data_IF_848716506056
#
_entry.id   IF_848716506056
#
_cell.length_a   1.000
_cell.length_b   1.000
_cell.length_c   1.000
_cell.angle_alpha   90.00
_cell.angle_beta   90.00
_cell.angle_gamma   90.00
#
_symmetry.space_group_name_H-M   'P 1'
#
loop_
_entity.id
_entity.type
_entity.pdbx_description
1 polymer ?
#
# COMPACT_ATOMS: atom_id res chain seq x y z
N UNK A 1 -38.61 18.46 1.52
CA UNK A 1 -38.32 18.07 0.16
C UNK A 1 -39.55 17.78 -0.22
N UNK A 2 -40.46 18.25 -1.16
CA UNK A 2 -41.36 18.22 -1.61
C UNK A 2 -41.51 16.80 -2.93
N UNK A 3 -42.33 15.73 -2.64
CA UNK A 3 -42.14 14.61 -3.62
C UNK A 3 -43.07 14.95 -4.76
N UNK A 4 -42.08 15.10 -6.42
CA UNK A 4 -42.73 15.94 -7.19
C UNK A 4 -43.76 14.91 -7.57
N UNK A 5 -45.24 15.38 -8.14
CA UNK A 5 -46.60 14.45 -8.55
C UNK A 5 -46.11 14.00 -10.19
N UNK A 6 -46.71 12.73 -10.44
CA UNK A 6 -46.47 11.36 -11.29
C UNK A 6 -46.31 12.38 -12.96
N UNK A 7 -47.18 13.07 -13.07
CA UNK A 7 -46.80 14.21 -14.39
C UNK A 7 -45.69 15.18 -13.92
N UNK A 8 -45.04 15.47 -12.99
CA UNK A 8 -43.66 16.02 -13.05
C UNK A 8 -42.86 15.24 -13.32
N UNK A 9 -42.97 14.16 -12.83
CA UNK A 9 -41.98 13.04 -12.70
C UNK A 9 -41.82 12.79 -14.54
N UNK A 10 -43.28 12.42 -15.00
CA UNK A 10 -43.08 12.33 -16.86
C UNK A 10 -42.52 13.55 -17.61
N UNK A 11 -42.45 14.41 -17.47
CA UNK A 11 -42.60 16.17 -18.10
C UNK A 11 -40.69 16.21 -17.16
N UNK A 12 -39.98 15.82 -16.37
CA UNK A 12 -38.29 15.59 -16.29
C UNK A 12 -37.70 14.13 -16.96
N UNK A 13 -38.10 13.14 -17.42
CA UNK A 13 -37.70 12.44 -18.50
C UNK A 13 -37.83 13.06 -19.59
N UNK A 14 -37.99 13.84 -20.25
CA UNK A 14 -38.17 14.36 -21.86
C UNK A 14 -36.87 15.74 -21.78
N UNK A 15 -36.53 16.40 -20.64
CA UNK A 15 -35.81 16.73 -20.72
C UNK A 15 -34.05 16.43 -20.85
N UNK A 16 -33.32 17.07 -21.23
CA UNK A 16 -32.05 16.77 -22.11
C UNK A 16 -31.06 16.44 -20.82
N UNK A 17 -30.10 15.36 -21.06
CA UNK A 17 -29.24 14.84 -19.81
C UNK A 17 -28.80 15.90 -18.53
N UNK A 18 -28.31 16.45 -18.98
CA UNK A 18 -27.44 17.58 -18.34
C UNK A 18 -28.70 18.58 -17.60
N UNK A 19 -29.83 18.70 -17.87
CA UNK A 19 -30.37 19.72 -16.89
C UNK A 19 -31.32 18.78 -15.66
N UNK A 20 -31.25 17.50 -15.55
CA UNK A 20 -31.68 16.81 -14.82
C UNK A 20 -30.90 16.87 -13.48
N UNK A 21 -31.95 17.52 -12.51
CA UNK A 21 -31.27 17.52 -11.47
C UNK A 21 -30.23 16.18 -10.58
N UNK A 22 -29.86 16.33 -10.24
CA UNK A 22 -28.53 14.52 -9.63
C UNK A 22 -29.26 14.20 -8.46
N UNK A 23 -29.73 12.95 -8.55
CA UNK A 23 -30.61 12.48 -7.48
C UNK A 23 -29.97 11.67 -7.26
N UNK A 24 -29.63 11.08 -5.81
CA UNK A 24 -28.91 10.13 -4.80
C UNK A 24 -29.62 9.12 -4.99
N UNK A 25 -29.46 8.24 -5.72
CA UNK A 25 -30.13 7.26 -6.05
C UNK A 25 -30.02 5.88 -4.85
N UNK A 26 -29.26 5.63 -4.41
CA UNK A 26 -28.54 4.53 -3.23
C UNK A 26 -27.82 5.45 -2.15
N UNK A 27 -28.11 6.01 -1.05
CA UNK A 27 -27.36 6.54 -0.38
C UNK A 27 -26.47 6.16 0.62
N UNK A 28 -26.83 4.95 1.00
CA UNK A 28 -26.13 3.47 1.62
C UNK A 28 -24.39 3.03 1.03
N UNK A 29 -25.41 2.81 -0.19
CA UNK A 29 -24.15 2.79 -1.38
C UNK A 29 -23.19 3.64 -1.86
N UNK A 30 -23.32 4.87 -1.69
CA UNK A 30 -22.80 6.41 -1.89
C UNK A 30 -21.36 6.12 -0.65
N UNK A 31 -22.23 5.82 0.49
CA UNK A 31 -21.34 6.17 1.61
C UNK A 31 -20.86 4.86 2.14
N UNK A 32 -20.77 3.59 2.09
CA UNK A 32 -20.04 2.35 1.66
C UNK A 32 -18.65 2.77 0.40
N UNK A 33 -19.03 3.34 -0.63
CA UNK A 33 -18.39 3.54 -1.56
C UNK A 33 -17.53 4.51 -1.23
N UNK A 34 -17.36 5.69 -0.16
CA UNK A 34 -16.95 6.68 0.44
C UNK A 34 -16.10 5.82 1.45
N UNK A 35 -16.54 5.19 2.37
CA UNK A 35 -15.98 4.39 3.06
C UNK A 35 -14.52 3.00 2.69
N UNK A 36 -15.13 2.98 1.46
CA UNK A 36 -14.30 2.21 0.56
C UNK A 36 -12.98 2.77 0.11
N UNK A 37 -13.30 4.10 -0.30
CA UNK A 37 -12.10 5.58 -1.03
C UNK A 37 -11.21 5.48 0.03
N UNK A 38 -11.54 5.45 1.81
CA UNK A 38 -10.74 5.59 2.53
C UNK A 38 -10.19 4.25 2.87
N UNK A 39 -10.21 3.24 2.58
CA UNK A 39 -9.67 2.11 2.63
C UNK A 39 -8.82 1.79 1.64
N UNK A 40 -9.03 1.94 0.22
CA UNK A 40 -8.22 2.38 -0.85
C UNK A 40 -7.08 3.31 -0.83
N UNK A 41 -7.01 4.53 -0.39
CA UNK A 41 -6.36 5.33 -0.09
C UNK A 41 -5.16 4.76 0.99
N UNK A 42 -5.69 3.94 2.00
CA UNK A 42 -4.72 3.45 2.98
C UNK A 42 -4.13 2.41 2.49
N UNK A 43 -4.66 1.38 1.92
CA UNK A 43 -4.11 0.43 1.04
C UNK A 43 -3.01 0.68 0.24
N UNK A 44 -3.22 1.27 -0.37
CA UNK A 44 -1.72 1.84 -1.65
C UNK A 44 -0.54 1.77 -0.96
N UNK A 45 -0.84 2.83 0.59
CA UNK A 45 0.61 3.34 0.96
C UNK A 45 1.68 2.28 0.95
N UNK A 46 1.08 1.06 1.33
CA UNK A 46 2.13 -0.02 0.90
C UNK A 46 2.86 0.00 -0.62
N UNK A 47 2.60 0.43 -1.65
CA UNK A 47 3.27 0.18 -2.90
C UNK A 47 3.96 1.65 -3.49
N UNK A 48 3.61 2.78 -2.47
CA UNK A 48 3.77 4.15 -2.87
C UNK A 48 4.88 4.72 -1.83
N UNK A 49 4.35 4.54 -0.97
CA UNK A 49 5.27 5.12 0.21
C UNK A 49 6.41 4.04 1.52
N UNK A 50 5.81 2.88 1.12
CA UNK A 50 7.35 1.74 2.05
C UNK A 50 8.20 1.20 0.78
N UNK A 51 8.25 1.27 -0.01
CA UNK A 51 9.48 0.69 -1.15
C UNK A 51 10.31 2.07 -0.73
N UNK A 52 10.12 3.37 -0.58
CA UNK A 52 11.04 4.67 -0.24
C UNK A 52 11.18 4.50 1.24
N UNK A 53 10.37 4.01 1.67
CA UNK A 53 10.63 3.95 3.37
C UNK A 53 11.70 2.50 3.73
N UNK A 54 11.41 1.56 3.37
CA UNK A 54 12.05 0.48 2.90
C UNK A 54 13.85 1.50 2.64
N UNK A 55 13.72 1.81 1.85
CA UNK A 55 15.03 2.29 0.83
C UNK A 55 16.24 3.42 1.83
N UNK A 56 15.08 4.11 2.39
CA UNK A 56 15.97 5.42 3.00
C UNK A 56 16.32 5.35 4.58
N UNK A 57 14.84 3.95 4.90
CA UNK A 57 15.04 4.04 6.49
C UNK A 57 15.15 2.90 7.09
N UNK A 58 14.96 1.45 6.80
CA UNK A 58 15.32 0.49 6.82
C UNK A 58 16.92 0.17 6.84
N UNK A 59 17.41 -0.87 7.76
CA UNK A 59 18.74 -1.57 7.36
C UNK A 59 17.44 -3.09 7.40
N UNK A 60 17.99 -3.73 6.02
CA UNK A 60 17.92 -5.24 5.75
C UNK A 60 18.88 -6.04 5.94
N UNK A 61 20.19 -5.24 6.13
CA UNK A 61 21.49 -6.54 5.93
C UNK A 61 21.26 -7.96 7.25
N UNK A 62 20.06 -8.04 8.34
CA UNK A 62 19.85 -9.39 8.94
C UNK A 62 19.44 -10.05 7.56
N UNK A 63 18.09 -9.46 6.66
CA UNK A 63 17.60 -10.34 5.68
C UNK A 63 18.66 -10.74 4.40
N UNK A 64 19.46 -10.11 4.21
CA UNK A 64 20.69 -10.34 3.68
C UNK A 64 21.22 -11.72 4.07
N UNK A 65 21.80 -11.89 5.41
CA UNK A 65 22.45 -12.37 6.26
C UNK A 65 21.56 -13.80 6.19
N UNK A 66 20.49 -13.97 6.46
CA UNK A 66 19.48 -15.27 5.82
C UNK A 66 19.84 -15.63 4.88
N UNK A 67 19.32 -14.65 4.34
CA UNK A 67 19.64 -14.94 2.47
C UNK A 67 20.83 -16.08 1.60
N UNK A 68 21.58 -15.43 2.70
CA UNK A 68 23.01 -15.77 2.56
C UNK A 68 23.28 -17.42 2.91
N UNK A 69 22.45 -17.49 4.20
CA UNK A 69 22.81 -18.61 5.27
C UNK A 69 22.18 -20.10 3.82
N UNK A 70 20.69 -19.37 3.02
CA UNK A 70 20.40 -20.23 2.63
C UNK A 70 20.76 -20.72 1.03
N UNK A 71 21.03 -19.19 0.13
CA UNK A 71 22.43 -19.70 -0.61
C UNK A 71 22.74 -18.30 -1.47
N UNK A 72 23.95 -18.03 -1.79
CA UNK A 72 24.50 -17.19 -2.88
C UNK A 72 23.75 -16.78 -3.65
N UNK A 73 23.18 -17.36 -4.49
CA UNK A 73 22.44 -17.46 -5.63
C UNK A 73 21.24 -16.45 -5.55
N UNK A 74 20.49 -16.68 -4.38
CA UNK A 74 19.48 -16.45 -3.61
C UNK A 74 19.32 -15.04 -3.32
N UNK A 75 21.01 -14.93 -2.76
CA UNK A 75 21.08 -13.20 -2.42
C UNK A 75 21.58 -12.54 -3.25
N UNK A 76 22.20 -12.96 -4.64
CA UNK A 76 22.20 -12.23 -5.65
C UNK A 76 20.56 -11.90 -6.41
N UNK A 77 19.95 -12.82 -6.03
CA UNK A 77 18.74 -12.45 -6.81
C UNK A 77 17.98 -11.46 -5.64
N UNK A 78 17.67 -11.04 -4.88
CA UNK A 78 16.50 -10.43 -4.07
C UNK A 78 17.50 -9.05 -3.23
N UNK A 79 19.22 -9.28 -3.29
CA UNK A 79 19.85 -8.21 -3.22
C UNK A 79 20.85 -7.78 -4.27
N UNK A 80 20.48 -7.27 -5.33
CA UNK A 80 21.51 -7.51 -6.17
C UNK A 80 22.21 -5.99 -6.06
N UNK A 81 23.69 -6.12 -6.53
CA UNK A 81 24.18 -4.81 -5.90
C UNK A 81 24.92 -4.99 -7.97
N UNK A 82 24.97 -3.35 -8.54
CA UNK A 82 26.15 -3.53 -9.55
C UNK A 82 26.98 -2.90 -9.13
N UNK A 83 27.91 -3.53 -8.84
CA UNK A 83 29.62 -2.66 -8.16
C UNK A 83 30.00 -1.99 -9.51
N UNK A 84 30.11 -2.11 -10.81
CA UNK A 84 30.00 -1.04 -12.12
C UNK A 84 29.63 0.36 -11.54
N UNK A 85 28.36 -0.02 -11.76
CA UNK A 85 27.63 1.70 -11.43
C UNK A 85 27.96 2.06 -10.04
N UNK A 86 28.10 0.98 -9.09
CA UNK A 86 28.24 1.87 -7.68
C UNK A 86 29.45 2.32 -8.09
N UNK A 87 30.48 1.72 -8.13
CA UNK A 87 31.89 2.29 -8.38
C UNK A 87 32.05 3.72 -8.88
N UNK A 88 31.05 3.88 -10.42
CA UNK A 88 30.73 4.92 -11.21
C UNK A 88 30.24 6.24 -10.19
N UNK A 89 29.08 5.86 -9.06
CA UNK A 89 28.63 6.48 -8.44
C UNK A 89 29.54 7.43 -7.51
N UNK A 90 30.43 6.39 -6.87
CA UNK A 90 31.82 6.67 -5.87
C UNK A 90 32.72 7.52 -6.35
N UNK A 91 32.89 7.42 -7.83
CA UNK A 91 33.54 8.66 -8.63
C UNK A 91 32.76 9.71 -8.42
N UNK A 92 31.86 9.98 -9.01
CA UNK A 92 31.48 11.16 -9.05
C UNK A 92 31.30 11.89 -7.43
N UNK A 93 31.00 11.35 -6.36
CA UNK A 93 30.88 11.95 -5.16
C UNK A 93 32.13 12.03 -5.04
N UNK A 94 33.59 11.61 -5.36
CA UNK A 94 34.71 11.64 -4.59
C UNK A 94 34.97 13.17 -5.48
N UNK A 95 34.69 13.41 -6.37
CA UNK A 95 34.46 14.86 -6.99
C UNK A 95 33.68 15.58 -6.65
N UNK A 96 32.15 15.65 -6.63
CA UNK A 96 31.55 16.68 -6.16
C UNK A 96 31.22 16.92 -4.90
N UNK A 97 31.70 16.26 -3.65
CA UNK A 97 31.71 15.99 -1.94
C UNK A 97 30.66 16.92 -1.86
N UNK A 98 29.53 16.62 -1.83
CA UNK A 98 28.15 16.99 -0.87
C UNK A 98 28.00 16.54 0.09
N UNK A 99 26.86 16.97 0.77
CA UNK A 99 26.89 16.75 1.97
C UNK A 99 26.68 15.39 2.38
N UNK A 100 27.45 15.00 3.44
CA UNK A 100 27.14 13.24 3.87
C UNK A 100 25.83 12.79 3.58
N UNK A 101 24.71 13.69 4.30
CA UNK A 101 22.81 12.98 4.16
C UNK A 101 22.87 12.95 2.36
N UNK A 102 23.15 13.72 1.35
CA UNK A 102 23.14 13.40 0.37
C UNK A 102 23.86 12.27 -0.72
N UNK A 103 25.03 12.53 -0.08
CA UNK A 103 25.83 11.16 -0.51
C UNK A 103 25.37 9.78 -0.33
N UNK A 104 24.68 9.66 1.60
CA UNK A 104 24.31 8.34 1.49
C UNK A 104 22.75 8.13 0.73
N UNK A 105 22.05 9.02 0.25
CA UNK A 105 20.97 9.11 0.01
C UNK A 105 21.11 8.55 -1.62
N UNK A 106 22.01 9.02 -1.43
CA UNK A 106 22.89 8.57 -3.43
C UNK A 106 23.02 6.95 -3.57
N UNK A 107 23.95 6.86 -2.74
CA UNK A 107 24.39 4.97 -2.34
C UNK A 107 23.40 3.91 -2.19
N UNK A 108 22.36 4.46 -1.62
CA UNK A 108 21.02 4.13 -1.03
C UNK A 108 20.19 3.51 -2.18
N UNK A 109 20.35 4.36 -3.26
CA UNK A 109 19.77 3.76 -5.03
C UNK A 109 20.56 2.36 -5.40
N UNK A 110 21.52 2.48 -4.95
CA UNK A 110 22.43 1.23 -5.20
C UNK A 110 22.59 -0.29 -4.53
N UNK A 111 21.23 -0.31 -3.51
CA UNK A 111 21.28 -1.18 -2.42
C UNK A 111 22.50 -1.65 -1.36
N UNK A 112 23.11 -0.45 -1.34
CA UNK A 112 24.19 -0.29 0.08
C UNK A 112 24.08 0.97 0.49
N UNK A 113 24.16 0.68 2.44
CA UNK A 113 24.00 1.12 3.34
C UNK A 113 24.88 1.54 4.47
N UNK A 114 25.74 2.36 3.97
CA UNK A 114 27.16 2.95 4.09
C UNK A 114 27.13 3.76 5.64
N UNK A 115 27.41 3.22 6.64
CA UNK A 115 27.76 4.02 7.95
C UNK A 115 28.53 5.49 7.55
N UNK A 116 28.05 6.26 8.63
CA UNK A 116 28.54 7.61 8.26
C UNK A 116 30.03 8.17 8.32
N UNK A 117 30.60 7.24 9.03
CA UNK A 117 32.09 6.94 9.29
C UNK A 117 33.00 6.46 8.11
N UNK A 118 32.19 5.22 7.33
CA UNK A 118 33.15 4.66 6.54
C UNK A 118 32.94 5.61 5.44
N UNK A 119 31.44 5.74 5.13
CA UNK A 119 31.47 6.92 3.99
C UNK A 119 32.42 7.62 3.94
N UNK A 120 32.97 8.46 5.11
CA UNK A 120 33.38 9.88 5.25
C UNK A 120 34.74 9.20 4.76
N UNK A 121 35.14 8.05 5.71
CA UNK A 121 36.70 7.64 5.26
C UNK A 121 37.09 7.00 3.86
N UNK A 122 36.10 6.34 3.41
CA UNK A 122 36.22 6.13 2.34
C UNK A 122 36.36 6.77 0.95
N UNK A 123 35.45 7.83 0.95
CA UNK A 123 35.21 9.31 0.15
C UNK A 123 36.88 9.85 0.18
N UNK A 124 37.63 10.19 1.49
CA UNK A 124 38.78 10.90 1.24
C UNK A 124 39.60 9.98 1.28
N UNK A 125 39.57 8.03 1.23
CA UNK A 125 40.55 7.51 0.55
C UNK A 125 40.41 7.34 -0.97
N UNK A 126 39.72 8.12 -1.87
CA UNK A 126 39.24 7.85 -3.25
C UNK A 126 39.65 8.87 -3.27
N UNK A 127 39.82 10.53 -2.98
CA UNK A 127 40.18 11.56 -3.00
C UNK A 127 41.57 11.67 -2.90
N UNK A 128 42.39 10.72 -2.09
CA UNK A 128 43.72 11.06 -1.85
C UNK A 128 44.31 9.39 -2.74
N UNK A 129 43.49 9.09 -3.49
CA UNK A 129 44.34 8.31 -4.59
C UNK A 129 44.74 6.91 -3.88
N UNK A 130 44.43 6.70 -2.59
CA UNK A 130 45.13 5.28 -1.93
C UNK A 130 43.72 4.35 -1.93
N UNK A 131 42.87 4.50 -2.20
CA UNK A 131 41.81 2.90 -3.25
C UNK A 131 41.42 3.73 -4.05
N UNK A 132 40.92 2.47 -4.82
CA UNK A 132 40.44 2.64 -6.17
C UNK A 132 38.37 2.66 -5.83
N UNK A 133 38.36 3.34 -6.58
CA UNK A 133 36.61 3.33 -6.86
C UNK A 133 36.08 1.51 -6.92
N UNK A 134 36.47 0.62 -7.77
CA UNK A 134 36.05 -0.28 -7.75
C UNK A 134 36.34 -1.46 -6.64
N UNK A 135 37.56 -1.24 -6.26
CA UNK A 135 37.91 -2.29 -4.82
C UNK A 135 37.08 -1.80 -3.69
N UNK A 136 36.83 -0.07 -3.97
CA UNK A 136 35.81 -0.09 -2.48
C UNK A 136 34.25 0.01 -3.05
N UNK A 137 34.02 -0.01 -4.05
CA UNK A 137 32.20 -0.74 -4.43
C UNK A 137 32.29 -2.13 -4.08
N UNK A 138 33.23 -3.02 -4.12
CA UNK A 138 33.09 -4.23 -4.16
C UNK A 138 33.01 -5.00 -3.05
N UNK A 139 34.20 -4.09 -1.92
CA UNK A 139 33.88 -4.60 -0.75
C UNK A 139 32.50 -3.71 0.13
N UNK A 140 32.32 -2.72 0.05
CA UNK A 140 30.74 -1.86 0.50
C UNK A 140 29.71 -2.72 0.07
N UNK A 141 29.72 -3.44 -1.06
CA UNK A 141 28.78 -4.79 -1.74
C UNK A 141 29.18 -5.75 -1.45
N UNK A 142 29.77 -6.20 -0.65
CA UNK A 142 29.88 -7.11 0.18
C UNK A 142 29.41 -6.97 1.35
N UNK A 143 29.58 -5.59 2.83
CA UNK A 143 29.41 -5.83 3.53
C UNK A 143 27.93 -4.76 3.99
N UNK A 144 27.81 -4.17 3.24
CA UNK A 144 26.92 -3.35 3.68
C UNK A 144 25.47 -3.12 2.68
N UNK A 145 25.72 -4.27 1.98
CA UNK A 145 24.32 -5.13 0.88
C UNK A 145 23.14 -4.76 1.63
N UNK A 146 21.82 -4.29 0.99
CA UNK A 146 20.35 -4.12 1.59
C UNK A 146 19.85 -5.12 0.82
N UNK A 147 18.50 -5.65 0.69
CA UNK A 147 17.97 -5.97 -0.23
C UNK A 147 16.91 -5.30 -0.83
N UNK A 148 16.28 -5.08 -2.20
CA UNK A 148 16.05 -4.23 -2.71
C UNK A 148 14.40 -4.15 -2.74
N UNK A 149 14.24 -2.60 -2.12
CA UNK A 149 12.71 -2.72 -1.79
C UNK A 149 11.12 -3.45 -3.01
N UNK A 150 11.70 -3.98 -3.96
CA UNK A 150 10.86 -4.50 -4.80
C UNK A 150 10.49 -5.70 -4.87
N UNK A 151 11.76 -6.46 -3.80
CA UNK A 151 12.04 -7.74 -3.77
C UNK A 151 10.69 -8.15 -2.30
N UNK A 152 11.15 -7.14 -0.95
CA UNK A 152 10.48 -7.03 -0.22
C UNK A 152 9.49 -6.74 -0.34
N UNK A 153 8.68 -5.95 -1.68
CA UNK A 153 6.78 -5.91 -1.78
C UNK A 153 6.78 -7.68 -2.32
N UNK A 154 7.34 -7.98 -3.20
CA UNK A 154 7.40 -9.27 -4.10
C UNK A 154 7.07 -10.39 -2.80
N UNK A 155 7.02 -10.30 -1.90
CA UNK A 155 6.50 -11.02 -0.95
C UNK A 155 4.68 -11.00 -0.70
N UNK A 156 4.66 -10.14 -0.79
CA UNK A 156 2.63 -9.78 -1.28
C UNK A 156 2.15 -10.79 -1.65
N UNK A 157 2.84 -10.78 -3.50
CA UNK A 157 2.48 -11.39 -4.90
C UNK A 157 2.59 -12.59 -4.36
N UNK A 158 3.78 -13.21 -3.64
CA UNK A 158 4.39 -14.68 -3.63
C UNK A 158 2.88 -15.56 -2.25
N UNK A 159 2.87 -14.17 -1.00
CA UNK A 159 1.83 -14.93 -0.26
C UNK A 159 0.60 -14.91 -0.87
N UNK A 160 -0.17 -14.14 -1.66
CA UNK A 160 -1.32 -14.27 -2.38
C UNK A 160 -1.25 -15.73 -2.81
N UNK A 161 -0.35 -15.65 -4.05
CA UNK A 161 -0.50 -17.04 -5.00
C UNK A 161 -0.60 -18.27 -3.92
N UNK A 162 0.47 -18.22 -2.64
CA UNK A 162 0.54 -19.28 -2.15
C UNK A 162 -0.77 -19.58 -1.16
N UNK A 163 -1.46 -18.46 -0.57
CA UNK A 163 -2.49 -18.64 0.70
C UNK A 163 -3.83 -17.84 0.19
N UNK A 164 -3.73 -17.24 -1.05
CA UNK A 164 -5.46 -17.10 -1.62
C UNK A 164 -6.27 -18.02 -1.48
N UNK A 165 -6.09 -19.20 -1.91
CA UNK A 165 -7.02 -20.48 -2.31
C UNK A 165 -7.70 -21.14 -0.48
N UNK A 166 -6.70 -20.84 0.55
CA UNK A 166 -6.69 -21.11 1.99
C UNK A 166 -7.90 -20.02 2.90
N UNK A 167 -7.30 -19.03 2.15
CA UNK A 167 -8.03 -17.99 2.48
C UNK A 167 -9.57 -18.10 1.94
N UNK A 168 -9.83 -17.75 0.92
CA UNK A 168 -11.07 -17.93 0.49
C UNK A 168 -11.83 -19.51 0.86
N UNK A 169 -11.48 -20.12 0.99
CA UNK A 169 -12.02 -21.53 1.35
C UNK A 169 -12.63 -20.89 2.89
N UNK A 170 -11.64 -20.79 3.83
CA UNK A 170 -12.07 -20.12 5.27
C UNK A 170 -12.89 -18.86 5.08
N UNK A 171 -13.18 -18.01 4.11
CA UNK A 171 -13.40 -16.95 4.14
C UNK A 171 -15.25 -17.54 3.22
N UNK A 172 -15.35 -18.26 2.79
CA UNK A 172 -16.62 -18.29 2.17
C UNK A 172 -18.35 -18.75 2.72
N UNK A 173 -17.68 -18.84 4.45
CA UNK A 173 -19.20 -19.09 4.92
C UNK A 173 -19.35 -17.93 6.45
N UNK A 174 -18.22 -17.05 6.01
CA UNK A 174 -18.37 -15.99 6.45
C UNK A 174 -18.98 -14.62 6.59
N UNK A 175 -19.53 -13.65 7.10
CA UNK A 175 -20.20 -12.71 6.91
C UNK A 175 -19.40 -11.64 5.98
N UNK A 176 -19.47 -11.30 4.77
CA UNK A 176 -18.86 -9.84 3.96
C UNK A 176 -17.98 -9.02 5.03
N UNK A 177 -18.81 -8.24 5.78
CA UNK A 177 -18.09 -6.81 6.34
C UNK A 177 -17.16 -7.19 7.99
N UNK A 178 -17.18 -8.80 8.16
CA UNK A 178 -16.63 -8.99 9.62
C UNK A 178 -15.15 -9.72 8.76
N UNK A 179 -14.89 -9.77 7.47
CA UNK A 179 -14.00 -10.18 7.07
C UNK A 179 -13.22 -8.99 6.46
N UNK A 180 -14.00 -8.28 5.37
CA UNK A 180 -13.60 -6.47 5.53
C UNK A 180 -12.76 -6.20 6.37
N UNK A 181 -13.80 -5.81 7.52
CA UNK A 181 -13.48 -5.16 9.32
C UNK A 181 -11.79 -5.96 9.14
N UNK A 182 -11.78 -6.65 9.66
CA UNK A 182 -10.38 -7.69 9.88
C UNK A 182 -9.24 -7.55 9.05
N UNK A 183 -9.66 -7.46 7.75
CA UNK A 183 -8.41 -7.43 6.64
C UNK A 183 -7.91 -5.90 6.62
N UNK A 184 -8.65 -5.05 7.36
CA UNK A 184 -9.05 -3.71 7.15
C UNK A 184 -7.93 -3.18 8.24
N UNK A 185 -7.79 -4.35 9.79
CA UNK A 185 -7.41 -3.66 10.47
C UNK A 185 -5.92 -5.03 10.43
N UNK A 186 -5.94 -5.59 9.71
CA UNK A 186 -4.44 -6.21 9.61
C UNK A 186 -3.51 -5.40 8.73
N UNK A 187 -4.40 -4.73 8.13
CA UNK A 187 -3.67 -3.84 7.18
C UNK A 187 -3.01 -2.40 7.94
N UNK A 188 -3.89 -2.23 9.19
CA UNK A 188 -3.26 -1.15 9.94
C UNK A 188 -2.13 -1.87 10.70
N UNK A 189 -2.06 -2.83 11.35
CA UNK A 189 -1.20 -3.65 11.81
C UNK A 189 0.03 -3.70 11.28
N UNK A 190 -0.10 -4.03 9.75
CA UNK A 190 1.28 -4.33 9.08
C UNK A 190 1.67 -2.72 8.93
N UNK A 191 1.12 -1.74 8.94
CA UNK A 191 1.85 -0.39 8.74
C UNK A 191 2.60 -0.13 10.45
N UNK A 192 1.92 -0.35 11.47
CA UNK A 192 2.63 -0.08 12.49
C UNK A 192 3.56 -1.11 12.68
N UNK A 193 3.50 -2.55 12.10
CA UNK A 193 5.11 -3.90 12.23
C UNK A 193 6.18 -3.09 11.82
N UNK A 194 5.63 -2.50 10.28
CA UNK A 194 6.46 -2.45 9.35
C UNK A 194 6.70 -0.70 9.68
N UNK A 195 6.33 0.12 10.34
CA UNK A 195 6.92 1.66 10.95
C UNK A 195 7.72 0.98 11.81
N UNK A 196 8.47 -0.01 12.73
CA UNK A 196 9.13 0.18 13.73
C UNK A 196 10.79 -0.75 12.90
N UNK A 197 10.33 -1.09 11.80
CA UNK A 197 11.12 -1.92 11.45
C UNK A 197 12.72 -0.83 11.33
N UNK A 198 12.74 0.28 11.22
CA UNK A 198 14.36 1.36 11.49
C UNK A 198 14.52 1.52 12.65
N UNK A 199 13.62 0.79 13.63
CA UNK A 199 14.26 1.86 15.07
C UNK A 199 15.07 -0.27 15.82
N UNK A 200 14.84 -1.28 15.13
CA UNK A 200 15.18 -2.62 15.53
C UNK A 200 16.29 -2.81 14.58
N UNK A 201 17.07 -3.90 15.36
CA UNK A 201 18.07 -4.35 14.75
C UNK A 201 18.16 -5.83 13.49
N UNK A 202 16.90 -6.07 13.31
CA UNK A 202 16.14 -7.24 12.52
C UNK A 202 14.86 -6.73 11.51
N UNK A 203 15.21 -5.13 11.12
CA UNK A 203 14.34 -4.79 10.35
C UNK A 203 14.03 -5.45 9.42
N UNK A 204 14.96 -6.00 8.34
CA UNK A 204 14.70 -6.64 6.72
C UNK A 204 13.63 -7.59 7.25
N UNK A 205 13.46 -8.53 8.40
CA UNK A 205 12.47 -9.45 8.58
C UNK A 205 11.50 -9.05 9.03
N UNK A 206 11.22 -8.03 10.05
CA UNK A 206 10.19 -7.46 10.10
C UNK A 206 9.15 -6.78 9.07
N UNK A 207 10.25 -6.43 8.19
CA UNK A 207 9.72 -5.82 7.20
C UNK A 207 8.98 -6.70 6.33
N UNK A 208 9.95 -7.86 5.79
CA UNK A 208 8.91 -8.78 5.32
C UNK A 208 7.78 -9.22 6.03
N UNK A 209 7.87 -9.55 7.23
CA UNK A 209 7.06 -9.86 8.18
C UNK A 209 5.53 -9.45 7.87
N UNK A 210 5.96 -7.93 7.90
CA UNK A 210 4.59 -7.07 8.00
C UNK A 210 3.67 -7.03 6.71
N UNK A 211 4.90 -6.80 5.50
CA UNK A 211 4.46 -7.23 4.27
C UNK A 211 3.32 -8.48 3.92
N UNK A 212 3.81 -9.91 4.53
CA UNK A 212 2.54 -10.63 4.70
C UNK A 212 1.81 -10.65 5.39
N UNK A 213 1.63 -9.87 6.68
CA UNK A 213 0.76 -9.30 7.40
C UNK A 213 -0.20 -8.94 6.74
N UNK A 214 -0.13 -8.00 5.75
CA UNK A 214 -0.28 -6.97 4.88
C UNK A 214 -1.40 -7.60 3.85
N UNK A 215 -0.67 -8.46 3.44
CA UNK A 215 -0.94 -9.85 2.09
C UNK A 215 -2.30 -10.51 2.43
N UNK A 216 -1.92 -11.04 3.78
CA UNK A 216 -3.48 -11.46 4.76
C UNK A 216 -4.27 -10.34 4.89
N UNK A 217 -4.54 -9.37 5.31
CA UNK A 217 -5.27 -8.19 5.31
C UNK A 217 -5.56 -7.94 3.59
N UNK A 218 -5.21 -8.19 2.54
CA UNK A 218 -5.88 -7.52 1.41
C UNK A 218 -6.59 -9.18 1.07
N UNK A 219 -6.34 -10.29 0.98
CA UNK A 219 -6.82 -11.98 0.77
C UNK A 219 -8.46 -11.87 1.61
N UNK A 220 -8.59 -10.85 2.80
CA UNK A 220 -9.65 -10.63 2.98
C UNK A 220 -10.64 -9.75 2.80
N UNK A 221 -9.94 -8.73 2.47
CA UNK A 221 -10.84 -7.02 2.29
C UNK A 221 -11.06 -7.32 0.79
N UNK A 222 -10.00 -7.10 0.19
CA UNK A 222 -10.60 -6.75 -1.69
C UNK A 222 -11.50 -7.86 -2.38
N UNK A 223 -11.10 -9.16 -2.09
CA UNK A 223 -12.30 -9.92 -2.80
C UNK A 223 -13.87 -10.10 -2.06
N UNK A 224 -13.95 -9.77 -0.75
CA UNK A 224 -14.83 -9.54 0.17
C UNK A 224 -15.84 -8.35 -0.64
N UNK A 225 -14.76 -6.84 -0.43
CA UNK A 225 -15.63 -6.02 -1.09
C UNK A 225 -16.83 -5.71 -2.47
N UNK A 226 -15.76 -6.48 -3.31
CA UNK A 226 -16.15 -6.72 -4.46
C UNK A 226 -17.27 -7.59 -4.33
N UNK A 227 -17.21 -9.19 -4.10
CA UNK A 227 -18.30 -10.00 -3.31
C UNK A 227 -19.40 -9.10 -3.30
N UNK A 228 -19.46 -8.38 -2.08
CA UNK A 228 -20.37 -7.52 -1.77
C UNK A 228 -21.25 -6.64 -2.91
N UNK A 229 -20.32 -5.52 -3.56
CA UNK A 229 -21.02 -4.72 -4.74
C UNK A 229 -21.89 -5.86 -5.43
N UNK A 230 -21.46 -6.80 -6.04
CA UNK A 230 -22.10 -7.86 -6.91
C UNK A 230 -23.09 -8.59 -6.24
N UNK A 231 -23.58 -8.97 -4.81
CA UNK A 231 -24.73 -9.10 -4.37
C UNK A 231 -25.22 -8.24 -4.02
N UNK A 232 -25.32 -7.17 -3.89
CA UNK A 232 -26.13 -6.00 -3.27
C UNK A 232 -27.06 -5.73 -4.93
N UNK A 233 -26.60 -5.73 -5.84
CA UNK A 233 -26.94 -5.29 -7.38
C UNK A 233 -28.08 -5.90 -8.07
N UNK A 234 -29.14 -5.66 -8.98
CA UNK A 234 -29.50 -6.26 -9.10
C UNK A 234 -29.04 -6.70 -10.69
N UNK A 235 -28.91 -7.94 -11.40
CA UNK A 235 -28.30 -8.56 -12.18
C UNK A 235 -28.35 -7.72 -13.81
N UNK A 236 -29.24 -6.73 -13.95
CA UNK A 236 -29.16 -6.02 -15.12
C UNK A 236 -28.75 -4.52 -14.70
N UNK A 237 -28.26 -4.52 -13.69
CA UNK A 237 -27.40 -3.35 -13.13
C UNK A 237 -25.91 -3.39 -12.52
N UNK A 238 -25.69 -4.70 -12.28
CA UNK A 238 -24.07 -5.38 -12.00
C UNK A 238 -23.19 -4.78 -12.61
N UNK A 239 -23.22 -4.86 -13.78
CA UNK A 239 -21.82 -3.95 -14.47
C UNK A 239 -21.93 -2.37 -13.78
N UNK A 240 -23.29 -1.53 -13.64
CA UNK A 240 -23.04 -0.31 -12.96
C UNK A 240 -22.81 0.40 -11.73
N UNK A 241 -23.09 -0.68 -10.68
CA UNK A 241 -22.91 -0.71 -9.32
C UNK A 241 -20.88 -1.10 -9.08
N UNK A 242 -20.57 -2.39 -10.45
CA UNK A 242 -19.16 -2.19 -10.36
C UNK A 242 -18.27 -1.34 -10.95
N UNK A 243 -19.27 -0.64 -12.00
CA UNK A 243 -18.55 0.94 -12.29
C UNK A 243 -18.32 2.03 -11.49
N UNK A 244 -19.09 2.05 -10.51
CA UNK A 244 -19.30 3.18 -9.47
C UNK A 244 -18.26 2.50 -8.07
N UNK A 245 -18.07 1.03 -8.11
CA UNK A 245 -17.00 0.28 -7.26
C UNK A 245 -16.00 1.07 -7.49
N UNK A 246 -15.05 0.94 -9.15
CA UNK A 246 -13.73 1.60 -9.41
C UNK A 246 -14.17 3.19 -9.73
N UNK A 247 -14.69 3.57 -9.23
CA UNK A 247 -14.93 5.18 -9.09
C UNK A 247 -14.13 4.94 -7.70
N UNK A 248 -14.86 4.42 -6.38
CA UNK A 248 -14.00 4.89 -5.37
C UNK A 248 -12.85 4.26 -5.15
N UNK A 249 -12.25 3.68 -5.94
CA UNK A 249 -10.59 2.85 -6.12
C UNK A 249 -10.36 3.97 -6.50
N UNK A 250 -10.53 4.78 -7.72
CA UNK A 250 -9.76 5.90 -8.22
C UNK A 250 -9.38 6.95 -7.26
N UNK A 251 -10.26 7.18 -6.12
CA UNK A 251 -10.61 8.11 -5.37
C UNK A 251 -9.45 7.74 -4.63
N UNK A 252 -9.57 6.34 -3.96
CA UNK A 252 -9.02 6.01 -3.63
C UNK A 252 -7.31 6.31 -3.88
N UNK A 253 -7.07 6.12 -5.02
CA UNK A 253 -5.97 6.37 -5.63
C UNK A 253 -5.39 7.86 -5.47
N UNK A 254 -6.04 8.68 -5.76
CA UNK A 254 -5.74 9.85 -5.82
C UNK A 254 -5.55 10.09 -4.48
N UNK A 255 -6.54 9.77 -3.31
CA UNK A 255 -5.76 10.04 -2.17
C UNK A 255 -4.78 9.82 -1.82
N UNK A 256 -4.26 8.65 -2.28
CA UNK A 256 -3.00 7.83 -1.72
C UNK A 256 -1.69 8.46 -1.91
N UNK A 257 -1.91 9.20 -3.15
CA UNK A 257 -0.77 10.06 -4.05
C UNK A 257 -0.39 11.13 -3.21
N UNK A 258 -1.36 11.58 -3.10
CA UNK A 258 -1.55 12.94 -2.12
C UNK A 258 -0.98 12.86 -0.84
N UNK A 259 -2.00 12.18 -0.21
CA UNK A 259 -1.53 11.83 1.36
C UNK A 259 0.32 10.94 1.09
N UNK A 260 0.89 10.17 0.49
CA UNK A 260 1.90 9.58 0.56
C UNK A 260 2.98 10.69 -0.28
N UNK A 261 2.89 11.57 -0.25
CA UNK A 261 3.84 12.66 -1.25
C UNK A 261 3.81 13.54 0.02
N UNK A 262 2.76 14.23 0.75
CA UNK A 262 2.97 15.34 1.83
C UNK A 262 3.36 14.36 3.35
N UNK A 263 3.15 13.50 3.34
CA UNK A 263 3.36 12.21 4.82
C UNK A 263 4.74 11.81 4.66
N UNK A 264 5.32 11.55 3.65
CA UNK A 264 6.71 10.69 3.30
C UNK A 264 7.81 12.13 3.45
N UNK A 265 7.03 13.13 2.52
CA UNK A 265 8.10 14.49 2.50
C UNK A 265 8.04 14.94 3.95
N UNK A 266 7.33 16.04 4.40
CA UNK A 266 7.18 16.27 5.90
C UNK A 266 7.48 15.81 6.84
N UNK A 267 6.88 14.50 6.92
CA UNK A 267 6.91 13.81 8.15
C UNK A 267 7.61 12.75 8.39
N UNK A 268 7.79 11.67 7.04
CA UNK A 268 9.39 10.89 7.66
C UNK A 268 10.34 11.84 6.94
N UNK A 269 11.05 12.55 6.03
CA UNK A 269 11.87 13.04 5.74
C UNK A 269 12.64 14.37 6.07
N UNK A 270 11.50 15.57 6.49
CA UNK A 270 11.58 16.77 7.08
C UNK A 270 12.07 16.62 8.57
N UNK A 271 10.83 16.03 9.46
CA UNK A 271 11.02 15.72 10.56
C UNK A 271 11.73 14.78 11.03
N UNK A 272 12.28 14.01 10.32
CA UNK A 272 13.15 12.79 10.11
C UNK A 272 11.97 11.48 11.38
N UNK A 273 10.48 11.43 11.09
CA UNK A 273 9.92 11.13 12.12
C UNK A 273 8.97 9.89 11.16
N UNK A 274 9.73 8.75 10.32
CA UNK A 274 8.93 8.23 9.96
C UNK A 274 8.03 6.97 10.62
N UNK A 275 8.30 6.63 12.11
CA UNK A 275 7.20 6.12 12.72
C UNK A 275 5.93 6.52 12.83
N UNK A 276 6.47 8.57 12.48
CA UNK A 276 4.69 8.93 13.15
C UNK A 276 4.23 8.93 11.66
N UNK A 277 4.44 8.89 10.63
CA UNK A 277 3.93 8.68 9.51
C UNK A 277 3.24 7.68 9.28
N UNK A 278 3.70 5.92 9.57
CA UNK A 278 3.12 4.93 9.73
C UNK A 278 2.24 4.86 10.47
N UNK A 279 2.07 5.47 12.22
CA UNK A 279 1.36 5.61 12.98
C UNK A 279 -0.10 6.21 12.27
N UNK A 280 -0.01 7.05 11.60
CA UNK A 280 -0.74 8.08 11.16
C UNK A 280 -1.55 7.22 9.61
N UNK A 281 -1.06 6.58 9.16
CA UNK A 281 -1.53 5.43 8.11
C UNK A 281 -2.48 4.21 8.90
N UNK A 282 -1.79 3.74 10.21
CA UNK A 282 -2.43 2.46 10.90
C UNK A 282 -3.38 3.63 11.61
N UNK A 283 -3.78 4.89 12.20
CA UNK A 283 -4.18 5.49 12.43
C UNK A 283 -6.16 5.48 11.75
N UNK A 284 -5.73 6.08 10.09
CA UNK A 284 -6.11 6.16 9.04
C UNK A 284 -7.17 4.50 8.88
N UNK A 285 -6.19 3.62 8.90
CA UNK A 285 -6.59 1.91 8.74
C UNK A 285 -7.67 1.75 9.55
N UNK A 286 -7.53 2.64 11.16
CA UNK A 286 -8.43 2.12 12.16
C UNK A 286 -9.54 2.77 11.93
N UNK A 287 -9.37 3.94 11.71
CA UNK A 287 -10.51 4.97 11.30
C UNK A 287 -11.55 4.35 10.04
N UNK A 288 -10.87 3.73 8.89
CA UNK A 288 -11.96 2.99 8.12
C UNK A 288 -12.47 1.14 8.51
N UNK A 289 -11.91 1.12 9.14
CA UNK A 289 -12.04 -0.22 10.01
C UNK A 289 -13.29 0.46 11.07
N UNK A 290 -13.71 1.27 11.81
CA UNK A 290 -14.69 1.58 12.45
C UNK A 290 -15.64 2.09 11.85
N UNK A 291 -15.53 2.58 10.61
CA UNK A 291 -16.77 3.36 9.28
C UNK A 291 -16.98 1.91 9.00
N UNK A 292 -16.34 0.73 8.29
CA UNK A 292 -16.92 -0.40 7.94
C UNK A 292 -18.05 -0.69 8.99
N UNK A 293 -17.12 -0.73 10.49
CA UNK A 293 -18.21 -1.55 11.20
C UNK A 293 -19.55 -0.79 11.66
N UNK A 294 -19.13 0.63 11.61
CA UNK A 294 -20.83 1.66 11.85
C UNK A 294 -21.05 1.32 10.64
N UNK A 295 -21.13 1.01 9.23
CA UNK A 295 -21.54 1.04 7.98
C UNK A 295 -22.23 -0.33 8.09
N UNK A 296 -21.68 -1.64 8.76
CA UNK A 296 -21.99 -2.80 9.00
C UNK A 296 -23.52 -2.61 9.84
N UNK A 297 -23.58 -1.71 11.46
CA UNK A 297 -24.23 -1.63 11.99
C UNK A 297 -25.78 -1.27 11.70
N UNK A 298 -25.25 0.15 11.01
CA UNK A 298 -26.68 1.12 10.65
C UNK A 298 -26.96 1.22 8.90
N UNK A 299 -26.36 0.64 7.80
CA UNK A 299 -27.02 0.99 6.67
C UNK A 299 -26.64 0.00 5.71
N UNK A 300 -25.58 -0.95 6.44
CA UNK A 300 -25.77 -2.21 5.38
C UNK A 300 -27.36 -3.48 4.81
N UNK A 301 -28.05 -3.08 6.14
CA UNK A 301 -29.16 -3.57 5.81
C UNK A 301 -30.36 -2.55 4.33
N UNK A 302 -29.70 -1.86 4.57
CA UNK A 302 -31.04 -0.80 3.46
C UNK A 302 -29.69 -0.47 2.47
N UNK A 303 -28.61 -1.22 2.17
CA UNK A 303 -27.95 -1.42 0.33
C UNK A 303 -28.70 -2.28 -0.25
N UNK A 304 -29.09 -3.22 0.00
CA UNK A 304 -29.52 -4.44 -0.77
C UNK A 304 -31.08 -3.65 -1.48
N UNK A 305 -31.13 -3.96 -2.48
CA UNK A 305 -33.02 -3.80 -3.05
C UNK A 305 -33.65 -4.01 -2.78
N UNK A 306 -34.58 -3.37 -1.43
CA UNK A 306 -35.77 -3.36 -1.29
C UNK A 306 -36.77 -3.12 -2.38
N UNK A 307 -37.04 -4.05 -2.96
CA UNK A 307 -38.34 -4.06 -4.04
C UNK A 307 -37.80 -4.89 -5.17
N UNK A 308 -37.52 -6.20 -4.73
CA UNK A 308 -37.92 -7.75 -6.30
C UNK A 308 -39.70 -7.16 -5.44
N UNK A 309 -40.02 -6.43 -7.14
CA UNK A 309 -41.46 -6.47 -7.04
C UNK A 309 -42.05 -8.16 -7.15
N UNK A 310 -42.94 -8.67 -5.82
CA UNK A 310 -43.47 -9.76 -6.27
C UNK A 310 -43.81 -9.91 -7.31
N UNK A 311 -43.77 -11.31 -7.96
CA UNK A 311 -44.57 -12.13 -9.20
C UNK A 311 -45.64 -10.94 -9.45
N UNK A 312 -45.55 -10.25 -10.83
CA UNK A 312 -46.29 -10.10 -11.45
C UNK A 312 -46.71 -11.11 -12.30
N UNK A 313 -48.08 -12.16 -11.52
CA UNK A 313 -48.72 -12.92 -11.52
C UNK A 313 -49.60 -12.92 -13.39
N UNK A 314 -49.26 -13.57 -13.79
CA UNK A 314 -49.59 -13.60 -14.96
C UNK A 314 -51.08 -14.19 -15.25
N UNK A 315 -51.82 -13.42 -15.11
CA UNK A 315 -53.45 -13.55 -15.20
C UNK A 315 -53.56 -14.03 -17.08
#
# INVERSE_FOLDING_TARGET
LRIPSPEERSALSKAPWYRQTLRVGNAPFLVYLFVLSLFWAVYNQIFLTFPLYIQDFVNTSDAVVIAQSLSNGFTQFIAPVDTARLAEALRTLSVSQPEPVEAFRTLVQYQVRIPETELASGLAALSSGSASADTLASEWASKFRQVSPEYIIAFDFLSIVLFQYFISRWGENRPPFGMLILGTGMIGAAFVLGGVSHVVAFGGVLTIASVIVFAFGEMLASPKSQEYVASTSSPEQAAMFQGYYFVSIAIGYLLAGIMSGWAYGEIAVEMNQPFVMWALFAGLAVLAMFALALFNRYLALYMGATHIPSETRYD
#
